data_IF_565659198483
#
_entry.id   IF_565659198483
#
_cell.length_a   1.000
_cell.length_b   1.000
_cell.length_c   1.000
_cell.angle_alpha   90.00
_cell.angle_beta   90.00
_cell.angle_gamma   90.00
#
_symmetry.space_group_name_H-M   'P 1'
#
loop_
_entity.id
_entity.type
_entity.pdbx_description
1 polymer ?
#
# COMPACT_ATOMS: atom_id res chain seq x y z
N UNK A 1 -5.94 3.36 -11.96
CA UNK A 1 -4.93 4.56 -12.33
C UNK A 1 -4.76 5.58 -11.37
N UNK A 2 -4.93 5.91 -10.66
CA UNK A 2 -4.98 6.79 -9.30
C UNK A 2 -4.41 6.39 -8.28
N UNK A 3 -5.09 5.40 -8.16
CA UNK A 3 -4.75 4.51 -6.87
C UNK A 3 -3.14 3.89 -6.55
N UNK A 4 -2.93 3.39 -7.69
CA UNK A 4 -1.47 3.01 -7.85
C UNK A 4 -0.45 4.07 -7.67
N UNK A 5 -0.36 5.15 -8.29
CA UNK A 5 0.16 6.45 -8.24
C UNK A 5 0.21 6.95 -6.63
N UNK A 6 -0.99 7.04 -6.33
CA UNK A 6 -1.38 7.71 -4.84
C UNK A 6 -0.38 6.95 -3.71
N UNK A 7 -0.75 5.32 -3.89
CA UNK A 7 0.29 4.76 -2.89
C UNK A 7 1.77 4.70 -3.02
N UNK A 8 2.08 5.07 -4.12
CA UNK A 8 3.68 5.35 -3.96
C UNK A 8 3.78 6.37 -3.27
N UNK A 9 2.95 7.50 -3.56
CA UNK A 9 3.61 8.83 -3.55
C UNK A 9 3.06 9.07 -1.45
N UNK A 10 2.33 7.94 -1.33
CA UNK A 10 2.34 8.23 0.64
C UNK A 10 3.29 7.15 0.97
N UNK A 11 3.89 5.84 -0.06
CA UNK A 11 5.04 5.44 0.79
C UNK A 11 6.39 6.48 0.86
N UNK A 12 6.48 7.28 -0.18
CA UNK A 12 7.77 8.13 0.10
C UNK A 12 7.69 9.31 1.00
N UNK A 13 6.19 9.62 1.39
CA UNK A 13 6.24 10.54 2.54
C UNK A 13 6.36 9.76 3.97
N UNK A 14 5.91 9.02 4.14
CA UNK A 14 6.11 8.05 5.41
C UNK A 14 7.56 7.46 5.51
N UNK A 15 8.28 7.19 4.18
CA UNK A 15 9.74 6.68 4.11
C UNK A 15 10.42 8.37 4.54
N UNK A 16 10.23 9.20 4.21
CA UNK A 16 11.08 10.68 4.16
C UNK A 16 10.91 10.88 5.97
N UNK A 17 9.34 11.18 6.28
CA UNK A 17 9.25 11.41 7.44
C UNK A 17 8.96 10.77 8.90
N UNK A 18 8.65 9.31 8.40
CA UNK A 18 8.59 8.29 9.58
C UNK A 18 10.06 7.34 9.64
N UNK A 19 10.43 7.28 8.78
CA UNK A 19 11.63 5.49 7.77
C UNK A 19 10.65 4.74 8.21
N UNK A 20 9.65 4.77 7.64
CA UNK A 20 8.67 3.64 7.60
C UNK A 20 8.32 3.74 6.14
N UNK A 21 7.71 2.77 5.60
CA UNK A 21 6.51 2.54 4.31
C UNK A 21 5.62 1.08 4.55
N UNK A 22 4.77 0.67 4.11
CA UNK A 22 3.44 0.49 4.30
C UNK A 22 3.89 -1.04 3.50
N UNK A 23 3.52 -2.46 4.15
CA UNK A 23 3.62 -3.17 3.87
C UNK A 23 1.92 -4.19 3.46
N UNK A 24 2.16 -4.05 1.97
CA UNK A 24 0.59 -3.68 1.57
C UNK A 24 0.34 -5.16 1.17
N UNK A 25 0.86 -6.37 1.63
CA UNK A 25 0.79 -7.53 1.73
C UNK A 25 -0.23 -7.62 3.01
N UNK A 26 0.31 -6.76 4.30
CA UNK A 26 -0.08 -6.99 5.66
C UNK A 26 -1.83 -6.38 5.50
N UNK A 27 -2.62 -5.56 4.56
CA UNK A 27 -3.48 -5.17 4.34
C UNK A 27 -4.51 -5.92 3.23
N UNK A 28 -5.72 -6.32 3.43
CA UNK A 28 -6.54 -7.25 2.77
C UNK A 28 -7.11 -6.22 1.82
N UNK A 29 -7.37 -6.67 0.76
CA UNK A 29 -8.39 -5.86 -0.24
C UNK A 29 -8.94 -4.93 -0.70
N UNK A 30 -10.49 -5.83 0.63
CA UNK A 30 -11.69 -5.58 0.53
C UNK A 30 -11.58 -4.51 1.68
N UNK A 31 -10.88 -4.83 2.91
CA UNK A 31 -10.87 -3.82 3.77
C UNK A 31 -10.26 -2.37 3.54
N UNK A 32 -9.18 -1.95 2.71
CA UNK A 32 -8.43 -1.43 2.11
C UNK A 32 -9.29 -0.51 1.28
N UNK A 33 -10.24 -1.29 0.45
CA UNK A 33 -11.44 -0.65 -0.48
C UNK A 33 -12.41 0.03 0.20
N UNK A 34 -13.30 -0.78 0.90
CA UNK A 34 -13.82 -0.29 2.30
C UNK A 34 -13.30 0.67 3.40
N UNK A 35 -12.32 0.66 3.44
CA UNK A 35 -11.88 2.12 4.03
C UNK A 35 -11.42 3.13 3.83
N UNK A 36 -11.47 2.91 2.20
CA UNK A 36 -10.71 4.02 1.01
C UNK A 36 -12.45 5.04 0.83
N UNK A 37 -13.08 3.93 0.40
CA UNK A 37 -14.56 4.43 0.62
C UNK A 37 -14.95 5.55 1.54
N UNK A 38 -14.80 5.10 3.02
CA UNK A 38 -14.98 5.59 4.11
C UNK A 38 -14.32 6.79 3.91
N UNK A 39 -13.47 6.75 3.84
CA UNK A 39 -12.36 7.98 4.13
C UNK A 39 -12.88 9.86 3.80
N UNK A 40 -13.64 9.64 3.07
CA UNK A 40 -13.97 11.06 2.87
C UNK A 40 -14.99 11.25 4.00
N UNK A 41 -15.44 10.71 4.80
CA UNK A 41 -16.67 10.78 5.58
C UNK A 41 -15.65 10.84 7.13
N UNK A 42 -14.93 9.23 7.66
CA UNK A 42 -14.00 9.38 8.69
C UNK A 42 -12.60 8.59 8.28
N UNK A 43 -11.38 8.85 8.23
CA UNK A 43 -10.06 8.46 8.15
C UNK A 43 -9.78 7.51 8.92
N UNK A 44 -10.40 6.68 10.21
CA UNK A 44 -10.15 6.46 11.16
C UNK A 44 -9.80 4.34 10.83
N UNK A 45 -10.47 4.22 9.79
CA UNK A 45 -10.10 2.59 9.30
C UNK A 45 -9.00 2.52 8.58
N UNK A 46 -8.40 3.66 7.65
CA UNK A 46 -7.76 3.63 6.73
C UNK A 46 -6.21 3.76 7.44
N UNK A 47 -6.21 4.50 8.23
CA UNK A 47 -5.09 5.07 9.55
C UNK A 47 -5.09 3.65 10.45
N UNK A 48 -6.10 3.05 10.41
CA UNK A 48 -5.46 1.87 11.42
C UNK A 48 -4.65 0.76 10.27
N UNK A 49 -5.82 0.73 9.49
CA UNK A 49 -4.89 -0.69 8.45
C UNK A 49 -3.54 -0.26 8.26
N UNK A 50 -3.24 0.85 8.12
CA UNK A 50 -1.92 1.81 7.25
C UNK A 50 -0.94 1.44 8.40
N UNK A 51 -1.56 1.56 9.96
CA UNK A 51 -0.50 2.00 10.86
C UNK A 51 -0.14 0.72 11.13
N UNK A 52 -0.92 -0.75 11.31
CA UNK A 52 -0.71 -1.93 11.55
C UNK A 52 0.60 -2.18 10.54
N UNK A 53 0.35 -2.13 9.34
CA UNK A 53 1.06 -2.60 8.63
C UNK A 53 2.22 -1.81 7.89
N UNK A 54 2.86 -1.22 9.04
CA UNK A 54 4.16 -0.05 8.95
C UNK A 54 5.61 -0.86 9.14
N UNK A 55 6.31 -1.00 8.32
CA UNK A 55 7.79 -1.80 8.19
C UNK A 55 8.79 -0.72 8.38
N UNK A 56 9.68 -1.13 8.91
CA UNK A 56 11.32 0.07 9.23
C UNK A 56 12.25 -0.26 8.18
N UNK A 57 11.33 -1.47 7.22
CA UNK A 57 12.51 -1.71 6.18
C UNK A 57 12.35 -1.04 4.83
N UNK A 58 12.69 0.19 4.83
CA UNK A 58 12.71 1.28 3.56
C UNK A 58 13.59 0.85 2.43
N UNK A 59 14.21 0.19 3.08
CA UNK A 59 14.81 0.03 1.37
C UNK A 59 15.23 -1.25 0.77
N UNK A 60 14.57 -2.39 1.53
CA UNK A 60 14.29 -3.73 1.03
C UNK A 60 13.24 -3.72 -0.24
N UNK A 61 14.34 -3.90 -1.20
CA UNK A 61 13.41 -3.94 -2.76
C UNK A 61 12.63 -5.17 -2.85
N UNK A 62 12.21 -6.23 -1.97
CA UNK A 62 11.59 -7.30 -2.19
C UNK A 62 10.12 -6.34 -1.39
N UNK A 63 10.35 -6.31 -0.57
CA UNK A 63 9.15 -5.44 0.00
C UNK A 63 8.09 -4.19 -0.64
N UNK A 64 9.06 -3.06 -1.52
CA UNK A 64 8.76 -2.42 -2.57
C UNK A 64 8.23 -3.23 -3.69
N UNK A 65 9.25 -4.60 -4.15
CA UNK A 65 8.14 -4.61 -5.41
C UNK A 65 6.89 -5.58 -5.05
N UNK A 66 6.80 -6.64 -3.65
CA UNK A 66 5.49 -7.41 -3.20
C UNK A 66 4.43 -6.33 -3.37
N UNK A 67 4.70 -4.71 -2.54
CA UNK A 67 3.87 -4.08 -2.59
C UNK A 67 3.10 -2.98 -3.84
N UNK A 68 4.13 -3.20 -5.19
CA UNK A 68 3.59 -2.63 -6.07
C UNK A 68 2.68 -4.48 -7.24
N UNK A 69 2.94 -5.36 -6.79
CA UNK A 69 2.04 -6.60 -7.42
C UNK A 69 0.97 -6.45 -6.58
N UNK A 70 0.71 -6.53 -5.17
CA UNK A 70 -0.26 -6.37 -4.41
C UNK A 70 -0.94 -5.00 -5.15
N UNK A 71 -0.45 -3.81 -5.07
CA UNK A 71 -1.04 -2.58 -5.52
C UNK A 71 -1.74 -3.01 -7.07
N UNK A 72 -1.52 -3.52 -7.94
CA UNK A 72 -2.12 -3.87 -8.87
C UNK A 72 -3.08 -5.07 -8.58
N UNK A 73 -2.94 -6.05 -7.98
CA UNK A 73 -3.97 -6.73 -7.36
C UNK A 73 -5.14 -5.56 -7.03
N UNK A 74 -4.96 -4.95 -6.04
CA UNK A 74 -6.21 -4.07 -5.75
C UNK A 74 -7.03 -3.85 -7.01
N UNK A 75 -6.56 -3.65 -7.79
CA UNK A 75 -7.16 -3.27 -9.14
C UNK A 75 -7.47 -4.30 -10.31
N UNK A 76 -7.19 -5.21 -9.89
CA UNK A 76 -7.91 -6.46 -10.70
C UNK A 76 -7.32 -7.23 -11.48
N UNK A 77 -5.58 -6.50 -11.48
CA UNK A 77 -4.88 -7.27 -12.55
C UNK A 77 -3.50 -8.08 -11.53
N UNK A 78 -3.97 -9.53 -12.10
CA UNK A 78 -3.46 -10.66 -11.66
C UNK A 78 -2.38 -11.31 -12.40
N UNK A 79 -2.23 -11.32 -13.84
CA UNK A 79 -1.32 -11.74 -14.75
C UNK A 79 -0.19 -12.34 -14.92
N UNK A 80 0.33 -11.06 -13.92
CA UNK A 80 1.93 -10.44 -14.00
C UNK A 80 2.66 -10.55 -12.92
N UNK A 81 3.65 -11.19 -12.22
CA UNK A 81 4.57 -10.75 -10.98
C UNK A 81 5.89 -9.25 -11.91
N UNK A 82 5.84 -8.32 -10.96
CA UNK A 82 6.82 -7.32 -11.34
C UNK A 82 8.43 -7.54 -11.52
N UNK A 83 8.83 -8.70 -10.69
CA UNK A 83 9.62 -9.26 -9.98
C UNK A 83 10.57 -10.24 -11.47
N UNK A 84 9.28 -10.39 -12.30
CA UNK A 84 9.63 -11.52 -13.37
C UNK A 84 9.71 -10.81 -14.95
N UNK A 85 9.63 -9.18 -14.75
CA UNK A 85 9.56 -8.46 -15.91
C UNK A 85 11.02 -7.69 -16.00
#
# INVERSE_FOLDING_TARGET
>A
GNGRATRIWLDLILKKELQQVVDWNLINKEDYLSAMERSPVKDLEIKYLISNALTDKINDREIFMKGIDISYYYEGYTEYNVDDL
#
